data_IF_289859305474
#
_entry.id   IF_289859305474
#
_cell.length_a   1.000
_cell.length_b   1.000
_cell.length_c   1.000
_cell.angle_alpha   90.00
_cell.angle_beta   90.00
_cell.angle_gamma   90.00
#
_symmetry.space_group_name_H-M   'P 1'
#
loop_
_entity.id
_entity.type
_entity.pdbx_description
1 polymer ?
#
# COMPACT_ATOMS: atom_id res chain seq x y z
N UNK A 1 -0.16 -26.59 -19.37
CA UNK A 1 0.92 -25.12 -19.61
C UNK A 1 -1.00 -24.11 -19.61
N UNK A 2 -0.74 -23.82 -17.91
CA UNK A 2 -1.61 -22.77 -18.10
C UNK A 2 -1.82 -21.69 -18.82
N UNK A 3 -2.50 -21.48 -19.84
CA UNK A 3 -3.22 -20.50 -20.75
C UNK A 3 -3.02 -19.28 -20.12
N UNK A 4 -2.10 -18.18 -19.98
CA UNK A 4 -2.79 -16.95 -19.10
C UNK A 4 -3.26 -15.78 -19.94
N UNK A 5 -4.51 -15.84 -19.17
CA UNK A 5 -5.53 -14.76 -19.85
C UNK A 5 -5.07 -13.65 -20.37
N UNK A 6 -4.79 -12.83 -20.84
CA UNK A 6 -4.25 -11.36 -21.52
C UNK A 6 -5.37 -10.14 -21.17
N UNK A 7 -5.77 -9.37 -20.26
CA UNK A 7 -6.71 -8.36 -20.56
C UNK A 7 -6.30 -7.05 -21.10
N UNK A 8 -7.47 -5.98 -21.88
CA UNK A 8 -7.31 -4.86 -22.02
C UNK A 8 -7.13 -4.09 -21.56
N UNK A 9 -5.73 -3.10 -21.88
CA UNK A 9 -5.26 -2.09 -20.64
C UNK A 9 -6.36 -1.03 -20.84
N UNK A 10 -7.40 -0.70 -21.62
CA UNK A 10 -8.62 0.07 -21.30
C UNK A 10 -8.73 -0.59 -20.25
N UNK A 11 -9.26 -1.46 -20.03
CA UNK A 11 -10.75 -2.55 -19.19
C UNK A 11 -9.79 -2.97 -17.72
N UNK A 12 -8.98 -3.09 -17.71
CA UNK A 12 -8.34 -3.54 -16.72
C UNK A 12 -7.49 -3.02 -16.11
N UNK A 13 -6.48 -2.80 -15.16
CA UNK A 13 -5.37 -2.18 -14.57
C UNK A 13 -4.46 -3.37 -14.46
N UNK A 14 -5.09 -4.80 -14.97
CA UNK A 14 -3.59 -6.01 -14.75
C UNK A 14 -3.93 -6.32 -16.09
N UNK A 15 -2.45 -6.73 -16.37
CA UNK A 15 -1.86 -7.11 -17.47
C UNK A 15 -2.73 -8.49 -17.85
N UNK A 16 -2.83 -9.69 -16.91
CA UNK A 16 -3.12 -10.87 -16.72
C UNK A 16 -4.25 -10.97 -15.82
N UNK A 17 -5.23 -12.04 -16.03
CA UNK A 17 -5.64 -13.06 -14.72
C UNK A 17 -4.92 -14.00 -13.73
N UNK A 18 -3.73 -14.08 -14.13
CA UNK A 18 -2.61 -14.37 -12.89
C UNK A 18 -2.23 -13.40 -12.14
N UNK A 19 -1.92 -12.38 -12.69
CA UNK A 19 -1.51 -11.14 -12.08
C UNK A 19 -2.56 -10.52 -10.88
N UNK A 20 -3.88 -10.40 -11.82
CA UNK A 20 -5.01 -10.31 -10.76
C UNK A 20 -5.36 -11.36 -9.47
N UNK A 21 -5.34 -12.36 -9.89
CA UNK A 21 -5.38 -13.29 -8.81
C UNK A 21 -4.40 -13.19 -7.45
N UNK A 22 -3.05 -13.21 -8.17
CA UNK A 22 -2.18 -12.73 -7.15
C UNK A 22 -2.09 -11.70 -6.17
N UNK A 23 -2.66 -10.62 -6.83
CA UNK A 23 -2.45 -9.28 -6.16
C UNK A 23 -4.05 -9.45 -5.30
N UNK A 24 -5.38 -9.67 -5.47
CA UNK A 24 -6.49 -10.09 -5.22
C UNK A 24 -5.79 -11.17 -3.82
N UNK A 25 -5.57 -12.13 -4.06
CA UNK A 25 -4.67 -13.17 -2.69
C UNK A 25 -4.31 -12.19 -1.56
N UNK A 26 -3.32 -11.55 -1.89
CA UNK A 26 -2.11 -10.31 -1.05
C UNK A 26 -3.08 -9.72 -0.42
N UNK A 27 -4.08 -9.21 -1.25
CA UNK A 27 -5.16 -8.07 -0.54
C UNK A 27 -6.04 -8.64 0.41
N UNK A 28 -6.75 -9.61 0.13
CA UNK A 28 -6.91 -10.34 1.16
C UNK A 28 -6.82 -11.17 2.58
N UNK A 29 -5.10 -11.42 2.36
CA UNK A 29 -4.72 -11.55 3.76
C UNK A 29 -4.04 -10.58 4.18
N UNK A 30 -3.30 -9.33 3.69
CA UNK A 30 -3.39 -7.97 4.17
C UNK A 30 -4.87 -7.31 4.66
N UNK A 31 -5.92 -7.32 4.43
CA UNK A 31 -7.38 -7.34 4.81
C UNK A 31 -7.53 -7.80 5.85
N UNK A 32 -7.38 -9.45 5.82
CA UNK A 32 -7.58 -10.26 6.93
C UNK A 32 -7.02 -9.71 8.30
N UNK A 33 -5.10 -9.94 8.02
CA UNK A 33 -4.37 -9.18 9.04
C UNK A 33 -4.94 -7.93 9.50
N UNK A 34 -5.70 -6.78 8.85
CA UNK A 34 -6.03 -5.46 9.25
C UNK A 34 -7.05 -5.73 10.15
N UNK A 35 -8.37 -6.71 9.78
CA UNK A 35 -9.62 -6.84 10.91
C UNK A 35 -9.25 -7.39 12.05
N UNK A 36 -8.09 -8.65 12.34
CA UNK A 36 -7.63 -9.10 12.67
C UNK A 36 -6.51 -8.39 14.11
N UNK A 37 -5.95 -6.98 13.65
CA UNK A 37 -5.50 -5.96 14.52
C UNK A 37 -6.82 -5.69 15.50
N UNK A 38 -6.48 -5.74 16.74
CA UNK A 38 -7.06 -5.51 18.02
C UNK A 38 -6.93 -4.23 18.05
N UNK A 39 -6.30 -3.35 17.91
CA UNK A 39 -5.84 -1.75 17.98
C UNK A 39 -7.17 -1.34 17.82
N UNK A 40 -7.56 -0.06 18.27
CA UNK A 40 -8.72 0.66 18.02
C UNK A 40 -8.45 1.84 16.72
N UNK A 41 -9.59 1.74 15.80
CA UNK A 41 -8.98 2.97 14.83
C UNK A 41 -8.72 4.35 15.37
N UNK A 42 -7.70 4.73 14.54
CA UNK A 42 -7.76 6.73 15.09
C UNK A 42 -8.40 7.50 13.95
N UNK A 43 -8.35 8.66 14.88
CA UNK A 43 -9.27 9.25 14.41
C UNK A 43 -8.61 9.90 12.97
N UNK A 44 -9.02 10.62 12.02
CA UNK A 44 -8.81 11.54 10.76
C UNK A 44 -7.50 12.44 11.28
N UNK A 45 -8.06 13.10 12.27
CA UNK A 45 -6.92 14.52 12.73
C UNK A 45 -5.72 13.53 13.56
N UNK A 46 -5.32 12.43 14.38
CA UNK A 46 -4.06 11.23 14.85
C UNK A 46 -3.56 11.14 13.46
N UNK A 47 -4.38 10.43 12.51
CA UNK A 47 -3.42 10.17 11.33
C UNK A 47 -2.86 11.08 10.57
N UNK A 48 -3.15 12.30 10.43
CA UNK A 48 -2.92 13.98 9.61
C UNK A 48 -1.79 14.32 10.55
N UNK A 49 -2.01 14.11 12.15
CA UNK A 49 -0.80 14.51 12.72
C UNK A 49 0.61 13.56 12.77
N UNK A 50 0.19 12.35 12.97
CA UNK A 50 1.57 11.57 12.54
C UNK A 50 2.16 11.53 11.32
N UNK A 51 1.37 11.60 10.17
CA UNK A 51 1.71 11.82 8.96
C UNK A 51 2.94 13.17 8.80
N UNK A 52 2.06 14.53 9.62
CA UNK A 52 3.09 15.83 9.29
C UNK A 52 4.11 15.62 10.32
N UNK A 53 4.48 14.73 11.45
CA UNK A 53 5.60 14.40 12.18
C UNK A 53 6.67 13.60 11.25
N UNK A 54 6.16 12.39 10.68
CA UNK A 54 6.74 11.77 10.35
C UNK A 54 7.43 12.22 8.64
N UNK A 55 6.76 13.00 7.86
CA UNK A 55 7.43 13.99 7.34
C UNK A 55 8.07 15.07 7.42
N UNK A 56 8.31 15.58 8.21
CA UNK A 56 9.03 16.36 8.70
C UNK A 56 10.60 16.00 9.16
N UNK A 57 10.52 14.48 10.15
CA UNK A 57 11.83 13.68 9.94
C UNK A 57 12.42 13.16 8.77
N UNK A 58 11.72 13.04 7.77
CA UNK A 58 12.08 12.94 6.29
C UNK A 58 12.93 13.71 6.02
N UNK A 59 12.02 14.83 6.09
CA UNK A 59 12.83 16.09 5.27
C UNK A 59 14.23 16.27 6.36
N UNK A 60 13.90 16.61 7.40
CA UNK A 60 15.61 16.58 7.98
C UNK A 60 16.50 16.08 7.85
N UNK A 61 16.00 14.59 8.03
CA UNK A 61 17.35 13.72 7.96
C UNK A 61 17.82 13.34 5.87
N UNK A 62 16.93 13.91 5.33
CA UNK A 62 17.80 14.47 3.49
C UNK A 62 17.98 15.65 3.81
N UNK A 63 17.71 16.68 4.38
CA UNK A 63 18.91 17.76 4.73
C UNK A 63 20.29 17.45 5.07
N UNK A 64 20.30 16.90 6.43
CA UNK A 64 21.38 16.37 7.00
C UNK A 64 22.46 15.69 6.12
N UNK A 65 21.45 14.74 5.60
CA UNK A 65 22.86 13.77 4.24
C UNK A 65 22.86 14.84 3.01
N UNK A 66 22.38 15.83 2.58
CA UNK A 66 23.12 16.27 1.83
C UNK A 66 23.80 17.22 2.15
N UNK A 67 24.15 17.85 3.21
CA UNK A 67 24.95 18.65 4.04
C UNK A 67 26.08 17.89 4.72
N UNK A 68 26.27 16.34 4.81
CA UNK A 68 27.57 15.84 5.31
C UNK A 68 28.34 15.10 3.87
#
# INVERSE_FOLDING_TARGET
MTTQTIFDPLLSIYDSAEEEAEHTAWLRAKLQASIDDPRPSITHEEVERRMTLRLARLYEQHAAKESS
#
